data_IF_649836881061
#
_entry.id   IF_649836881061
#
_cell.length_a   1.000
_cell.length_b   1.000
_cell.length_c   1.000
_cell.angle_alpha   90.00
_cell.angle_beta   90.00
_cell.angle_gamma   90.00
#
_symmetry.space_group_name_H-M   'P 1'
#
loop_
_entity.id
_entity.type
_entity.pdbx_description
1 polymer ?
#
# COMPACT_ATOMS: atom_id res chain seq x y z
N UNK A 1 -10.84 -17.37 8.25
CA UNK A 1 -9.65 -16.65 6.19
C UNK A 1 -8.54 -16.38 7.67
N UNK A 2 -7.15 -16.57 7.29
CA UNK A 2 -5.85 -16.14 7.77
C UNK A 2 -5.64 -14.91 6.82
N UNK A 3 -5.11 -14.11 7.53
CA UNK A 3 -4.31 -12.92 6.87
C UNK A 3 -2.94 -13.54 6.16
N UNK A 4 -2.78 -13.01 5.03
CA UNK A 4 -1.53 -13.40 3.61
C UNK A 4 0.01 -13.52 5.10
N UNK A 5 0.87 -14.99 4.09
CA UNK A 5 2.14 -14.86 5.37
C UNK A 5 3.29 -13.38 5.67
N UNK A 6 2.25 -12.58 4.42
CA UNK A 6 3.38 -11.22 4.33
C UNK A 6 2.31 -10.42 4.04
N UNK A 7 2.39 -8.71 4.64
CA UNK A 7 1.50 -8.01 4.06
C UNK A 7 1.81 -6.66 4.39
N UNK A 8 1.60 -5.54 3.35
CA UNK A 8 1.82 -4.13 3.50
C UNK A 8 0.21 -3.17 3.74
N UNK A 9 0.13 -2.09 3.93
CA UNK A 9 -0.69 -1.49 3.92
C UNK A 9 -0.61 -0.04 3.90
N UNK A 10 -1.21 0.81 2.91
CA UNK A 10 -1.24 2.29 2.82
C UNK A 10 -2.66 2.67 2.75
N UNK A 11 -3.57 3.52 3.84
CA UNK A 11 -5.07 3.97 3.38
C UNK A 11 -4.89 5.46 3.71
N UNK A 12 -5.47 6.09 2.76
CA UNK A 12 -5.66 7.64 3.49
C UNK A 12 -7.06 8.50 2.56
N UNK A 13 -7.82 9.02 3.52
CA UNK A 13 -8.62 9.80 3.13
C UNK A 13 -8.41 11.25 3.21
N UNK A 14 -7.63 12.06 3.54
CA UNK A 14 -7.65 13.14 4.77
C UNK A 14 -6.16 14.08 3.98
N UNK A 15 -6.36 13.95 2.26
CA UNK A 15 -5.53 15.12 1.85
C UNK A 15 -5.55 16.38 2.10
N UNK A 16 -4.33 16.89 2.10
CA UNK A 16 -4.47 18.47 2.05
C UNK A 16 -4.91 19.41 1.02
N UNK A 17 -6.10 20.10 0.64
CA UNK A 17 -6.56 21.03 -0.22
C UNK A 17 -7.35 19.85 -1.18
N UNK A 18 -7.74 18.41 -0.75
CA UNK A 18 -7.86 17.57 -1.80
C UNK A 18 -9.68 16.36 -1.10
N UNK A 19 -10.23 17.74 -0.53
CA UNK A 19 -11.60 16.32 0.00
C UNK A 19 -12.20 15.17 -0.73
N UNK A 20 -12.42 15.19 -1.98
CA UNK A 20 -12.89 14.42 -2.77
C UNK A 20 -11.77 12.91 -2.84
N UNK A 21 -10.59 13.21 -2.37
CA UNK A 21 -9.46 12.10 -2.76
C UNK A 21 -9.19 11.24 -1.57
N UNK A 22 -9.15 9.63 -2.07
CA UNK A 22 -9.36 8.57 -1.52
C UNK A 22 -8.14 7.85 -1.91
N UNK A 23 -7.24 6.92 -1.14
CA UNK A 23 -6.09 6.23 -1.21
C UNK A 23 -6.23 4.63 -0.68
N UNK A 24 -6.20 3.75 -1.22
CA UNK A 24 -6.40 2.33 -0.46
C UNK A 24 -5.01 1.81 -1.46
N UNK A 25 -4.07 1.13 -1.11
CA UNK A 25 -2.94 0.56 -1.61
C UNK A 25 -2.65 -0.63 -0.68
N UNK A 26 -2.25 -1.73 -0.89
CA UNK A 26 -1.55 -3.07 -0.16
C UNK A 26 -1.15 -4.25 -0.88
N UNK A 27 -0.51 -5.23 -0.45
CA UNK A 27 0.29 -5.97 -0.90
C UNK A 27 0.40 -7.41 0.15
N UNK A 28 0.16 -8.55 -1.23
CA UNK A 28 0.04 -9.49 0.53
C UNK A 28 0.84 -10.86 -0.46
N UNK A 29 1.70 -11.57 0.41
CA UNK A 29 1.75 -13.04 -0.44
C UNK A 29 1.23 -14.21 0.45
N UNK A 30 0.19 -14.36 -0.83
CA UNK A 30 -1.04 -15.20 -0.81
C UNK A 30 -0.95 -16.32 -1.06
N UNK A 31 -1.59 -17.23 -0.55
CA UNK A 31 -2.06 -19.21 -1.11
C UNK A 31 -3.17 -18.82 -2.09
N UNK A 32 -2.87 -19.20 -3.18
CA UNK A 32 -3.89 -19.71 -4.15
C UNK A 32 -3.65 -21.07 -4.66
N UNK A 33 -4.46 -22.03 -4.96
CA UNK A 33 -4.52 -23.39 -5.15
C UNK A 33 -3.58 -24.27 -5.12
N UNK A 34 -2.81 -23.59 -3.55
CA UNK A 34 -1.45 -24.48 -3.76
C UNK A 34 -0.59 -23.53 -4.16
N UNK A 35 -0.45 -22.51 -4.81
CA UNK A 35 0.56 -21.96 -4.88
C UNK A 35 0.65 -20.43 -4.16
N UNK A 36 2.48 -19.87 -3.79
CA UNK A 36 2.70 -19.14 -3.35
C UNK A 36 2.90 -17.53 -4.55
N UNK A 37 2.20 -16.72 -4.64
CA UNK A 37 1.91 -15.43 -5.18
C UNK A 37 2.04 -13.82 -4.29
N UNK A 38 3.25 -13.09 -4.84
CA UNK A 38 2.93 -11.99 -4.22
C UNK A 38 2.41 -11.29 -5.14
N UNK A 39 1.42 -10.36 -4.70
CA UNK A 39 0.20 -9.72 -5.24
C UNK A 39 -0.30 -8.13 -5.25
N UNK A 40 -0.24 -7.10 -5.61
CA UNK A 40 -0.47 -5.22 -4.89
C UNK A 40 -1.08 -5.34 -5.69
N UNK A 41 -1.88 -3.83 -4.85
CA UNK A 41 -2.72 -3.05 -5.73
C UNK A 41 -2.82 -1.42 -5.74
N UNK A 42 -3.27 -0.95 -6.43
CA UNK A 42 -3.16 0.59 -5.59
C UNK A 42 -4.99 1.46 -6.24
N UNK A 43 -5.60 1.09 -5.56
CA UNK A 43 -7.50 2.26 -5.89
C UNK A 43 -6.89 3.48 -5.22
N UNK A 44 -7.09 4.21 -5.83
CA UNK A 44 -7.53 5.77 -5.92
C UNK A 44 -9.21 6.52 -6.32
N UNK A 45 -10.15 7.09 -5.67
CA UNK A 45 -11.03 7.61 -5.89
C UNK A 45 -10.57 9.00 -5.71
N UNK A 46 -10.85 9.98 -7.07
CA UNK A 46 -10.52 11.54 -7.21
C UNK A 46 -11.43 11.85 -8.57
N UNK A 47 -12.49 13.25 -7.96
CA UNK A 47 -13.34 13.46 -8.60
C UNK A 47 -14.66 12.78 -9.51
N UNK A 48 -14.96 11.80 -8.48
CA UNK A 48 -16.38 10.75 -8.71
C UNK A 48 -15.14 9.41 -9.54
N UNK A 49 -13.97 9.29 -9.72
CA UNK A 49 -13.71 8.54 -10.44
C UNK A 49 -12.37 7.11 -10.16
N UNK A 50 -12.68 6.70 -10.15
CA UNK A 50 -11.74 5.29 -9.34
C UNK A 50 -10.79 4.92 -9.99
N UNK A 51 -9.80 4.88 -9.82
CA UNK A 51 -8.47 4.60 -11.13
C UNK A 51 -7.88 3.74 -10.30
N UNK A 52 -8.32 2.17 -10.79
CA UNK A 52 -7.63 0.81 -10.51
C UNK A 52 -6.39 0.33 -10.82
N UNK A 53 -5.49 0.04 -10.16
CA UNK A 53 -4.10 -0.37 -10.29
C UNK A 53 -4.45 -2.00 -10.07
N UNK A 54 -4.34 -3.11 -10.55
CA UNK A 54 -4.30 -4.45 -9.64
C UNK A 54 -3.43 -5.49 -10.70
N UNK A 55 -3.50 -6.54 -10.01
CA UNK A 55 -2.40 -7.49 -10.96
C UNK A 55 -2.72 -8.04 -12.38
N UNK A 56 -4.37 -7.79 -12.64
CA UNK A 56 -4.65 -8.37 -13.95
C UNK A 56 -4.79 -6.95 -15.05
N UNK A 57 -4.78 -6.07 -14.30
CA UNK A 57 -5.00 -4.72 -15.28
C UNK A 57 -3.76 -4.03 -15.66
N UNK A 58 -2.99 -3.96 -14.60
CA UNK A 58 -1.37 -2.93 -14.26
C UNK A 58 -0.68 -4.02 -13.70
N UNK A 59 0.63 -3.12 -14.14
CA UNK A 59 2.02 -3.68 -13.78
C UNK A 59 2.11 -2.86 -12.17
N UNK A 60 1.84 -3.23 -11.03
CA UNK A 60 2.74 -2.94 -9.90
C UNK A 60 3.49 -3.51 -9.47
N UNK A 61 4.14 -2.19 -8.70
CA UNK A 61 5.45 -2.54 -8.23
C UNK A 61 6.04 -1.92 -6.87
N UNK A 62 6.65 -2.58 -6.06
CA UNK A 62 6.98 -1.96 -4.39
C UNK A 62 8.31 -2.22 -4.19
N UNK A 63 8.52 -1.30 -2.98
CA UNK A 63 9.91 -1.50 -2.11
C UNK A 63 9.43 -0.84 -0.60
N UNK A 64 9.32 -1.84 0.03
CA UNK A 64 8.42 -1.89 1.39
C UNK A 64 9.80 -2.25 2.28
N UNK A 65 10.43 -1.33 3.28
CA UNK A 65 11.21 -1.15 4.10
C UNK A 65 10.45 -2.28 5.65
N UNK A 66 11.12 -2.92 6.66
CA UNK A 66 11.12 -3.40 7.16
C UNK A 66 9.96 -2.65 8.15
N UNK A 67 10.01 -1.43 8.20
CA UNK A 67 9.44 -0.46 8.80
C UNK A 67 9.59 1.62 8.37
N UNK A 68 8.67 2.03 8.44
CA UNK A 68 9.08 3.82 8.09
C UNK A 68 9.06 4.08 6.62
N UNK A 69 9.21 2.83 5.86
CA UNK A 69 9.20 3.64 4.14
C UNK A 69 8.32 2.83 3.78
N UNK A 70 7.34 3.12 2.73
CA UNK A 70 6.69 2.23 1.69
C UNK A 70 7.09 3.03 0.42
N UNK A 71 7.17 2.55 -0.94
CA UNK A 71 7.26 3.08 -1.72
C UNK A 71 6.40 1.79 -3.13
N UNK A 72 5.96 2.74 -3.39
CA UNK A 72 5.16 1.83 -4.96
C UNK A 72 4.53 2.51 -6.22
N UNK A 73 4.92 2.20 -6.89
CA UNK A 73 4.27 2.43 -8.57
C UNK A 73 3.58 1.53 -9.23
N UNK A 74 2.67 1.88 -9.93
CA UNK A 74 1.84 1.16 -11.11
C UNK A 74 1.66 2.35 -12.28
N UNK A 75 1.84 1.03 -13.33
CA UNK A 75 1.43 1.57 -15.09
C UNK A 75 -0.24 0.85 -15.69
N UNK A 76 -1.26 1.46 -16.05
CA UNK A 76 -1.75 0.94 -16.48
C UNK A 76 -2.58 1.53 -18.06
N UNK A 77 -2.44 1.27 -19.11
CA UNK A 77 -2.72 2.30 -20.18
C UNK A 77 -1.57 3.29 -20.07
N UNK A 78 -2.84 4.16 -20.25
CA UNK A 78 -1.37 5.96 -20.20
C UNK A 78 -1.71 6.52 -19.41
N UNK A 79 -1.94 5.70 -17.51
CA UNK A 79 -1.92 6.18 -15.90
C UNK A 79 -1.05 5.53 -15.46
N UNK A 80 -0.49 6.46 -15.14
CA UNK A 80 1.13 5.70 -13.76
C UNK A 80 0.59 6.43 -12.10
N UNK A 81 1.48 5.84 -11.88
CA UNK A 81 1.26 6.27 -9.86
C UNK A 81 2.35 6.11 -9.52
N UNK A 82 2.55 7.03 -8.69
CA UNK A 82 4.14 6.52 -7.84
C UNK A 82 3.19 7.29 -6.26
N UNK A 83 3.85 6.72 -5.63
CA UNK A 83 3.24 5.92 -3.96
C UNK A 83 4.14 6.42 -3.01
N UNK A 84 4.39 7.25 -1.81
CA UNK A 84 5.42 7.08 -0.90
C UNK A 84 4.43 7.05 0.10
N UNK A 85 4.63 6.46 1.49
CA UNK A 85 4.13 6.23 2.91
C UNK A 85 5.80 6.22 3.53
N UNK A 86 5.96 7.28 4.79
CA UNK A 86 6.66 7.40 5.40
C UNK A 86 6.19 7.57 7.20
N UNK A 87 6.99 7.21 7.92
CA UNK A 87 6.60 7.23 9.21
C UNK A 87 7.85 6.85 10.01
N UNK A 88 8.29 8.14 11.13
CA UNK A 88 8.92 8.42 12.11
C UNK A 88 9.05 7.48 13.12
N UNK A 89 7.56 7.67 13.30
CA UNK A 89 7.08 6.64 14.59
C UNK A 89 7.34 5.48 14.62
N UNK A 90 7.62 4.90 16.02
CA UNK A 90 7.54 3.43 16.14
C UNK A 90 6.48 2.71 15.95
N UNK A 91 5.14 3.19 15.42
CA UNK A 91 4.18 2.27 15.18
C UNK A 91 3.74 1.45 16.33
N UNK A 92 2.23 0.83 16.06
CA UNK A 92 1.66 0.25 17.27
C UNK A 92 1.50 -1.21 17.03
N UNK A 93 2.01 -1.67 18.08
CA UNK A 93 2.10 -3.17 17.51
C UNK A 93 0.74 -4.31 17.93
N UNK A 94 0.06 -4.94 17.01
CA UNK A 94 -1.42 -5.13 17.19
C UNK A 94 -1.66 -6.61 16.86
N UNK A 95 -2.19 -7.65 17.33
CA UNK A 95 -2.65 -8.86 17.16
C UNK A 95 -3.65 -9.04 15.86
N UNK A 96 -3.13 -9.82 14.95
CA UNK A 96 -4.05 -10.32 13.63
C UNK A 96 -4.08 -11.78 13.29
N UNK A 97 -4.95 -12.10 12.80
CA UNK A 97 -5.34 -13.46 12.56
C UNK A 97 -4.57 -14.38 12.13
N UNK A 98 -3.67 -15.33 12.05
CA UNK A 98 -3.09 -16.56 11.62
C UNK A 98 -3.29 -18.03 11.89
N UNK A 99 -2.84 -18.74 11.03
CA UNK A 99 -2.91 -20.01 11.31
C UNK A 99 -2.71 -20.64 12.33
N UNK A 100 -2.26 -19.69 13.78
CA UNK A 100 -1.40 -20.35 14.60
C UNK A 100 -2.39 -19.10 15.98
N UNK A 101 -3.64 -18.52 15.34
CA UNK A 101 -4.64 -17.82 16.59
C UNK A 101 -4.42 -16.09 15.96
N UNK A 102 -4.42 -15.88 17.08
CA UNK A 102 -4.92 -13.77 17.06
C UNK A 102 -3.10 -13.87 17.60
N UNK A 103 -2.32 -13.35 16.87
CA UNK A 103 -0.53 -12.90 17.37
C UNK A 103 -0.24 -11.97 16.96
N UNK A 104 0.79 -11.21 17.69
CA UNK A 104 1.33 -9.80 17.58
C UNK A 104 2.39 -9.90 16.39
N UNK A 105 1.81 -9.67 15.61
CA UNK A 105 2.09 -9.97 14.04
C UNK A 105 2.14 -8.70 13.10
N UNK A 106 1.29 -7.96 13.56
CA UNK A 106 1.18 -6.89 12.63
C UNK A 106 2.05 -5.35 13.65
N UNK A 107 1.99 -4.00 12.52
CA UNK A 107 2.64 -2.79 13.48
C UNK A 107 1.89 -2.11 11.94
N UNK A 108 1.11 -1.05 12.55
CA UNK A 108 0.67 -0.17 12.08
C UNK A 108 0.68 1.43 12.43
N UNK A 109 0.28 2.38 12.10
CA UNK A 109 0.05 4.07 12.38
C UNK A 109 -0.50 4.79 11.60
N UNK A 110 -1.68 5.67 11.70
CA UNK A 110 -1.85 6.65 11.17
C UNK A 110 -1.87 7.83 11.47
N UNK A 111 -0.41 8.18 11.87
CA UNK A 111 -0.13 9.26 11.45
C UNK A 111 0.98 9.02 10.44
N UNK A 112 0.94 8.60 9.32
CA UNK A 112 2.05 8.58 8.49
C UNK A 112 1.93 9.36 7.29
N UNK A 113 2.77 9.97 6.66
CA UNK A 113 3.47 10.63 5.51
C UNK A 113 2.58 10.32 4.40
N UNK A 114 2.09 10.21 3.87
CA UNK A 114 1.66 10.07 2.40
C UNK A 114 2.24 11.14 1.45
N UNK A 115 2.32 11.07 0.45
CA UNK A 115 3.19 11.81 -1.13
C UNK A 115 2.12 10.67 -1.90
N UNK A 116 1.32 11.44 -2.82
CA UNK A 116 0.81 10.71 -4.11
C UNK A 116 0.85 11.45 -5.34
N UNK A 117 1.09 11.03 -6.10
CA UNK A 117 1.09 11.01 -7.86
C UNK A 117 0.75 10.09 -8.98
N UNK A 118 -0.54 10.85 -9.43
CA UNK A 118 -1.08 10.40 -10.45
C UNK A 118 -1.37 11.05 -11.97
N UNK A 119 -0.56 10.26 -13.03
CA UNK A 119 -0.70 11.11 -14.32
C UNK A 119 -1.52 10.49 -15.27
N UNK A 120 -1.72 10.83 -16.33
CA UNK A 120 -2.31 11.00 -17.62
C UNK A 120 -1.51 10.94 -18.73
N UNK A 121 -0.86 10.06 -19.38
CA UNK A 121 0.30 10.03 -20.35
C UNK A 121 1.46 11.54 -19.51
N UNK A 122 1.72 12.25 -19.76
CA UNK A 122 2.29 13.28 -19.33
C UNK A 122 1.54 14.48 -18.52
N UNK A 123 0.36 14.44 -18.53
CA UNK A 123 0.24 15.34 -17.62
C UNK A 123 -0.41 14.94 -15.99
N UNK A 124 -0.05 15.58 -15.42
CA UNK A 124 0.17 15.45 -13.80
C UNK A 124 -1.37 15.72 -13.40
N UNK A 125 -2.51 14.73 -12.97
CA UNK A 125 -3.66 14.94 -12.36
C UNK A 125 -3.87 15.06 -10.91
N UNK A 126 -2.97 14.64 -10.47
CA UNK A 126 -3.08 15.11 -8.60
C UNK A 126 -1.54 14.75 -8.46
N UNK A 127 -1.27 15.76 -7.09
CA UNK A 127 -0.64 15.74 -6.40
C UNK A 127 -0.67 16.11 -5.11
N UNK A 128 -0.70 15.02 -4.09
CA UNK A 128 -1.24 15.39 -2.84
C UNK A 128 -0.13 14.74 -1.92
N UNK A 129 -0.43 15.50 -0.77
CA UNK A 129 0.11 15.02 0.86
C UNK A 129 -0.64 15.08 1.83
N UNK A 130 -0.33 13.79 2.88
CA UNK A 130 -1.37 13.92 3.97
C UNK A 130 -0.35 13.61 5.21
N UNK A 131 -0.60 14.26 6.43
CA UNK A 131 -0.06 13.10 7.62
C UNK A 131 -0.55 12.56 8.18
N UNK A 132 -1.82 12.22 7.59
CA UNK A 132 -2.27 11.30 8.47
C UNK A 132 -2.99 10.46 7.66
N UNK A 133 -1.55 9.32 7.18
CA UNK A 133 -1.73 8.21 6.50
C UNK A 133 -2.01 6.97 7.53
N UNK A 134 -2.92 6.32 7.70
CA UNK A 134 -2.44 4.67 7.74
C UNK A 134 -1.25 4.19 6.99
N UNK A 135 -0.33 3.12 7.44
CA UNK A 135 0.79 2.57 6.88
C UNK A 135 0.70 1.50 8.12
N UNK A 136 0.90 -0.05 7.09
CA UNK A 136 1.07 -1.11 8.10
C UNK A 136 1.73 -2.08 7.48
N UNK A 137 2.76 -2.96 8.27
CA UNK A 137 3.52 -3.77 7.94
C UNK A 137 2.55 -5.42 8.67
N UNK A 138 2.73 -6.30 8.18
CA UNK A 138 2.27 -7.87 9.08
C UNK A 138 2.72 -8.57 8.69
N UNK A 139 2.68 -9.97 9.08
CA UNK A 139 2.94 -11.36 8.73
C UNK A 139 4.57 -11.14 9.28
N UNK A 140 5.09 -11.61 8.34
CA UNK A 140 6.64 -11.56 8.11
C UNK A 140 7.22 -12.97 7.07
N UNK A 141 9.16 -12.98 7.41
CA UNK A 141 9.66 -12.15 8.25
C UNK A 141 10.25 -10.82 7.54
N UNK A 142 10.13 -9.53 8.73
CA UNK A 142 9.96 -8.33 8.24
C UNK A 142 11.89 -7.71 8.56
N UNK A 143 12.80 -8.91 7.85
CA UNK A 143 14.14 -8.52 8.11
C UNK A 143 15.43 -7.42 7.41
N UNK A 144 14.17 -7.79 6.23
CA UNK A 144 14.65 -6.82 5.14
C UNK A 144 13.63 -6.19 4.03
N UNK A 145 13.93 -5.37 3.03
CA UNK A 145 12.90 -4.67 2.11
C UNK A 145 12.56 -5.81 1.43
N UNK A 146 11.03 -5.82 1.33
CA UNK A 146 10.75 -6.42 0.70
C UNK A 146 10.40 -5.87 -0.80
N UNK A 147 10.97 -6.01 -1.96
CA UNK A 147 10.72 -5.53 -3.28
C UNK A 147 9.99 -6.82 -4.49
N UNK A 148 8.95 -6.29 -5.20
CA UNK A 148 7.93 -6.93 -5.93
C UNK A 148 9.18 -7.14 -7.35
N UNK A 149 9.57 -8.47 -7.48
CA UNK A 149 10.21 -9.23 -8.76
C UNK A 149 10.35 -8.03 -9.75
N UNK A 150 11.11 -7.86 -10.72
CA UNK A 150 10.69 -6.66 -12.13
C UNK A 150 9.89 -7.62 -12.74
#
# INVERSE_FOLDING_TARGET
>A
GAFPEKWFWLNCNTFEDEPDLALTAGGGRRSILGWMESVAMIGIHHGGIFYEFVPWNAQVTWEIQPWGSWHMTATRDRFRVELHGKSDRPGTVLRAPTLDGMIPVCRDTMHGWINLSLWEGDRLMVQATSRQGGLEVGGGPWDQVWRSHP
#
